data_IF_606977123204
#
_entry.id   IF_606977123204
#
_cell.length_a   1.000
_cell.length_b   1.000
_cell.length_c   1.000
_cell.angle_alpha   90.00
_cell.angle_beta   90.00
_cell.angle_gamma   90.00
#
_symmetry.space_group_name_H-M   'P 1'
#
loop_
_entity.id
_entity.type
_entity.pdbx_description
1 polymer ?
#
# COMPACT_ATOMS: atom_id res chain seq x y z
N UNK A 1 16.10 -6.26 -4.25
CA UNK A 1 15.08 -6.50 -4.17
C UNK A 1 14.21 -7.84 -4.01
N UNK A 2 14.71 -8.55 -4.86
CA UNK A 2 14.18 -9.87 -4.34
C UNK A 2 14.25 -10.54 -3.31
N UNK A 3 15.44 -10.32 -2.62
CA UNK A 3 15.71 -10.70 -1.14
C UNK A 3 14.43 -10.51 -0.29
N UNK A 4 13.83 -9.39 -0.62
CA UNK A 4 12.71 -8.53 0.53
C UNK A 4 11.44 -9.31 0.06
N UNK A 5 11.23 -9.58 -1.00
CA UNK A 5 10.24 -10.42 -1.72
C UNK A 5 10.17 -11.90 -1.01
N UNK A 6 11.23 -12.70 -1.34
CA UNK A 6 11.47 -13.84 -0.67
C UNK A 6 11.03 -14.02 0.75
N UNK A 7 11.83 -12.70 1.59
CA UNK A 7 11.77 -12.59 3.10
C UNK A 7 9.75 -12.45 3.76
N UNK A 8 9.41 -11.65 2.79
CA UNK A 8 8.06 -11.61 2.99
C UNK A 8 6.57 -13.31 2.20
N UNK A 9 7.56 -14.14 1.86
CA UNK A 9 7.01 -15.20 1.35
C UNK A 9 7.36 -16.16 1.91
N UNK A 10 8.87 -16.05 2.83
CA UNK A 10 8.82 -17.30 3.98
C UNK A 10 7.98 -16.46 5.43
N UNK A 11 7.53 -15.55 5.17
CA UNK A 11 6.68 -14.71 6.47
C UNK A 11 5.90 -13.71 6.32
N UNK A 12 4.77 -14.60 5.68
CA UNK A 12 3.39 -14.18 5.13
C UNK A 12 2.89 -13.17 6.43
N UNK A 13 2.80 -13.63 7.51
CA UNK A 13 1.61 -13.46 8.69
C UNK A 13 2.42 -11.90 9.73
N UNK A 14 3.86 -11.71 9.13
CA UNK A 14 4.91 -10.77 9.84
C UNK A 14 5.27 -9.79 9.26
N UNK A 15 5.19 -10.05 7.89
CA UNK A 15 6.30 -9.02 6.87
C UNK A 15 5.32 -8.88 5.50
N UNK A 16 4.15 -9.24 5.65
CA UNK A 16 3.25 -8.82 4.20
C UNK A 16 3.19 -7.10 4.89
N UNK A 17 2.78 -6.28 4.01
CA UNK A 17 2.81 -4.75 4.06
C UNK A 17 1.20 -4.70 4.76
N UNK A 18 1.27 -3.66 5.14
CA UNK A 18 -0.22 -3.43 5.76
C UNK A 18 -0.65 -2.36 4.66
N UNK A 19 -1.67 -2.61 3.87
CA UNK A 19 -2.67 -1.83 2.81
C UNK A 19 -3.50 -1.33 3.16
N UNK A 20 -4.10 0.05 3.25
CA UNK A 20 -4.65 0.84 3.53
C UNK A 20 -6.00 0.28 2.83
N UNK A 21 -7.27 0.42 4.24
CA UNK A 21 -8.48 -0.27 3.16
C UNK A 21 -9.37 0.42 2.39
N UNK A 22 -9.01 1.87 2.01
CA UNK A 22 -9.37 3.12 1.25
C UNK A 22 -8.01 2.51 -0.30
N UNK A 23 -8.92 1.49 -1.70
CA UNK A 23 -8.25 1.59 -2.58
C UNK A 23 -8.95 3.06 -3.56
N UNK A 24 -7.83 3.15 -4.42
CA UNK A 24 -7.84 4.34 -5.59
C UNK A 24 -7.46 3.75 -6.75
N UNK A 25 -8.75 4.01 -7.85
CA UNK A 25 -8.57 3.75 -8.77
C UNK A 25 -7.42 4.72 -9.95
N UNK A 26 -6.85 4.48 -10.87
CA UNK A 26 -5.90 5.54 -11.60
C UNK A 26 -6.38 6.81 -11.69
N UNK A 27 -7.65 7.03 -12.42
CA UNK A 27 -8.25 8.46 -12.60
C UNK A 27 -8.15 9.20 -11.17
N UNK A 28 -7.91 8.19 -9.81
CA UNK A 28 -8.93 8.87 -8.79
C UNK A 28 -7.31 9.68 -8.55
N UNK A 29 -5.81 9.42 -9.30
CA UNK A 29 -4.23 9.64 -8.55
C UNK A 29 -4.16 10.64 -7.65
N UNK A 30 -4.92 11.89 -7.74
CA UNK A 30 -4.84 13.17 -7.32
C UNK A 30 -5.53 13.34 -5.79
N UNK A 31 -6.61 12.38 -5.82
CA UNK A 31 -6.90 12.32 -4.48
C UNK A 31 -6.29 11.64 -3.39
N UNK A 32 -5.54 9.99 -4.16
CA UNK A 32 -5.27 9.17 -3.68
C UNK A 32 -3.70 10.29 -2.77
N UNK A 33 -2.91 10.82 -3.90
CA UNK A 33 -1.86 11.41 -3.21
C UNK A 33 -2.59 12.60 -1.95
N UNK A 34 -3.15 13.48 -2.38
CA UNK A 34 -4.00 14.11 -0.86
C UNK A 34 -4.34 13.36 0.38
N UNK A 35 -4.82 12.58 0.16
CA UNK A 35 -5.24 11.35 1.25
C UNK A 35 -4.22 10.73 1.86
N UNK A 36 -2.82 10.42 1.04
CA UNK A 36 -1.76 10.23 1.58
C UNK A 36 -1.40 11.46 2.22
N UNK A 37 -0.88 12.76 1.96
CA UNK A 37 -0.48 13.78 2.00
C UNK A 37 -0.87 14.39 3.24
N UNK A 38 -2.16 13.97 4.12
CA UNK A 38 -3.11 14.48 4.94
C UNK A 38 -3.22 13.22 5.96
N UNK A 39 -1.68 12.65 6.05
CA UNK A 39 -1.69 11.21 6.75
C UNK A 39 -2.66 10.93 7.37
N UNK A 40 -4.14 10.43 7.07
CA UNK A 40 -5.42 9.82 7.26
C UNK A 40 -4.80 8.54 7.36
N UNK A 41 -4.26 7.27 6.43
CA UNK A 41 -3.94 6.31 5.86
C UNK A 41 -3.56 5.69 7.02
N UNK A 42 -3.89 4.67 7.23
CA UNK A 42 -3.69 3.65 8.31
C UNK A 42 -2.20 2.31 7.61
N UNK A 43 -2.14 2.21 6.53
CA UNK A 43 -1.24 2.10 5.88
C UNK A 43 -0.91 2.31 4.59
N UNK A 44 -0.25 1.40 3.27
CA UNK A 44 0.27 2.06 2.12
C UNK A 44 -1.14 2.12 1.84
N UNK A 45 -1.16 3.44 0.95
CA UNK A 45 -2.11 3.92 0.16
C UNK A 45 -1.82 2.74 -1.31
N UNK A 46 -2.84 2.33 -2.27
CA UNK A 46 -2.56 1.66 -2.91
C UNK A 46 -3.35 2.70 -4.08
N UNK A 47 -3.13 2.17 -5.19
CA UNK A 47 -3.87 2.89 -6.81
C UNK A 47 -4.18 1.82 -7.88
N UNK A 48 -4.88 0.98 -7.61
CA UNK A 48 -5.25 -0.08 -9.22
C UNK A 48 -5.08 0.35 -10.44
N UNK A 49 -5.05 -0.86 -11.23
CA UNK A 49 -4.53 0.16 -12.61
C UNK A 49 -5.53 -0.76 -13.25
#
# INVERSE_FOLDING_TARGET
MEDMCRAIEANPDKLRPVVDKKRFRLEELKDACEYMYSGKHFGKVCVEM
#
